data_IF_871998017619
#
_entry.id   IF_871998017619
#
_cell.length_a   1.000
_cell.length_b   1.000
_cell.length_c   1.000
_cell.angle_alpha   90.00
_cell.angle_beta   90.00
_cell.angle_gamma   90.00
#
_symmetry.space_group_name_H-M   'P 1'
#
loop_
_entity.id
_entity.type
_entity.pdbx_description
1 polymer ?
#
# COMPACT_ATOMS: atom_id res chain seq x y z
N UNK A 1 -10.31 -0.39 33.55
CA UNK A 1 -9.12 -0.31 32.77
C UNK A 1 -8.32 0.28 32.84
N UNK A 2 -7.62 -0.28 33.14
CA UNK A 2 -5.67 0.24 33.50
C UNK A 2 -5.20 1.25 32.20
N UNK A 3 -4.60 2.28 31.94
CA UNK A 3 -3.74 3.04 31.06
C UNK A 3 -2.43 1.97 30.25
N UNK A 4 -2.42 2.02 29.15
CA UNK A 4 -1.51 0.63 28.55
C UNK A 4 0.13 1.36 28.75
N UNK A 5 0.88 0.69 29.18
CA UNK A 5 2.14 0.66 29.18
C UNK A 5 3.06 1.56 28.08
N UNK A 6 4.09 1.92 27.99
CA UNK A 6 5.09 2.73 27.46
C UNK A 6 5.58 1.20 26.18
N UNK A 7 5.70 0.57 26.86
CA UNK A 7 6.39 -1.01 26.07
C UNK A 7 4.90 -1.63 25.28
N UNK A 8 4.21 -1.62 26.10
CA UNK A 8 2.52 -1.56 25.26
C UNK A 8 2.19 -0.87 24.18
N UNK A 9 2.93 0.19 24.07
CA UNK A 9 2.49 0.86 22.88
C UNK A 9 3.57 1.19 21.90
N UNK A 10 4.59 0.76 21.98
CA UNK A 10 5.93 0.59 21.77
C UNK A 10 5.79 -1.09 20.60
N UNK A 11 5.22 -1.54 21.34
CA UNK A 11 4.92 -3.30 20.53
C UNK A 11 3.64 -2.85 19.80
N UNK A 12 2.61 -2.55 19.92
CA UNK A 12 1.56 -2.07 18.87
C UNK A 12 1.87 -1.02 17.89
N UNK A 13 2.85 -0.20 18.22
CA UNK A 13 3.67 0.85 16.86
C UNK A 13 4.04 0.09 15.93
N UNK A 14 5.13 -0.68 16.16
CA UNK A 14 5.88 -1.68 15.84
C UNK A 14 5.42 -2.49 14.82
N UNK A 15 4.16 -3.20 15.65
CA UNK A 15 2.99 -4.04 14.34
C UNK A 15 2.71 -3.49 13.67
N UNK A 16 1.93 -2.35 13.51
CA UNK A 16 1.79 -1.40 12.69
C UNK A 16 2.72 -0.73 11.88
N UNK A 17 3.67 -0.81 11.93
CA UNK A 17 4.97 -0.46 11.04
C UNK A 17 4.99 -1.76 10.03
N UNK A 18 5.09 -2.78 10.98
CA UNK A 18 5.33 -3.87 10.27
C UNK A 18 4.16 -4.36 9.46
N UNK A 19 3.20 -4.07 9.38
CA UNK A 19 1.91 -4.47 8.76
C UNK A 19 2.25 -3.35 7.53
N UNK A 20 2.54 -2.45 7.90
CA UNK A 20 2.37 -1.21 6.96
C UNK A 20 3.60 -1.33 5.69
N UNK A 21 4.42 -1.84 5.90
CA UNK A 21 5.89 -2.41 5.38
C UNK A 21 5.34 -3.41 4.40
N UNK A 22 4.34 -4.24 4.52
CA UNK A 22 4.16 -5.36 4.03
C UNK A 22 3.09 -4.98 2.76
N UNK A 23 1.80 -4.03 3.66
CA UNK A 23 1.20 -3.32 2.49
C UNK A 23 2.10 -2.65 1.03
N UNK A 24 2.85 -1.86 1.59
CA UNK A 24 4.06 -1.21 0.93
C UNK A 24 4.65 -2.29 -0.68
N UNK A 25 5.21 -3.17 0.08
CA UNK A 25 5.84 -4.03 -0.56
C UNK A 25 4.51 -4.95 -1.88
N UNK A 26 3.55 -5.23 -0.99
CA UNK A 26 2.54 -5.75 -2.83
C UNK A 26 2.02 -4.48 -3.25
N UNK A 27 1.73 -3.41 -2.79
CA UNK A 27 1.59 -1.83 -3.73
C UNK A 27 2.85 -1.93 -4.65
N UNK A 28 4.29 -2.31 -4.69
CA UNK A 28 5.39 -2.13 -5.57
C UNK A 28 4.93 -3.35 -5.99
N UNK A 29 4.42 -4.29 -6.04
CA UNK A 29 4.64 -5.87 -6.72
C UNK A 29 3.30 -5.58 -7.93
N UNK A 30 1.78 -5.44 -7.14
CA UNK A 30 0.99 -4.74 -8.24
C UNK A 30 1.67 -3.51 -9.16
N UNK A 31 2.24 -2.74 -9.06
CA UNK A 31 2.77 -1.38 -9.56
C UNK A 31 3.66 -2.01 -10.63
N UNK A 32 4.72 -3.25 -10.41
CA UNK A 32 4.98 -3.92 -11.23
C UNK A 32 4.13 -4.73 -12.19
N UNK A 33 3.00 -5.82 -11.70
CA UNK A 33 2.35 -6.15 -12.34
C UNK A 33 1.82 -5.18 -13.71
N UNK A 34 1.50 -4.21 -12.93
CA UNK A 34 0.68 -3.34 -13.89
C UNK A 34 1.13 -2.74 -14.96
N UNK A 35 2.99 -2.33 -15.14
CA UNK A 35 4.10 -2.11 -15.97
C UNK A 35 4.06 -3.81 -16.76
N UNK A 36 4.02 -4.95 -16.24
CA UNK A 36 4.26 -5.78 -17.13
C UNK A 36 2.95 -5.99 -18.08
N UNK A 37 1.65 -6.82 -17.48
CA UNK A 37 1.04 -6.45 -18.15
C UNK A 37 0.35 -5.13 -19.57
N UNK A 38 0.96 -3.88 -19.11
CA UNK A 38 0.72 -3.08 -20.05
C UNK A 38 1.76 -3.00 -21.47
N UNK A 39 2.65 -3.84 -20.87
CA UNK A 39 3.77 -3.86 -21.98
C UNK A 39 4.01 -4.89 -22.96
N UNK A 40 2.80 -6.02 -22.43
CA UNK A 40 1.84 -7.02 -23.35
C UNK A 40 1.27 -6.51 -25.01
N UNK A 41 0.82 -5.16 -24.59
CA UNK A 41 -0.34 -4.99 -25.69
C UNK A 41 0.25 -5.20 -27.10
N UNK A 42 -0.36 -5.56 -28.10
CA UNK A 42 0.02 -5.31 -29.68
C UNK A 42 -0.33 -4.40 -30.22
N UNK A 43 0.79 -4.14 -31.26
CA UNK A 43 0.43 -3.17 -31.98
C UNK A 43 -0.13 -3.92 -33.79
N UNK A 44 -0.72 -3.46 -33.88
CA UNK A 44 -1.95 -4.32 -35.39
C UNK A 44 -0.73 -4.68 -36.50
N UNK A 45 0.36 -4.01 -36.75
CA UNK A 45 1.09 -5.01 -37.25
C UNK A 45 1.83 -5.85 -36.77
N UNK A 46 2.30 -6.47 -35.61
CA UNK A 46 2.79 -7.48 -34.93
C UNK A 46 1.35 -8.66 -34.83
N UNK A 47 -0.08 -8.57 -35.12
CA UNK A 47 -0.32 -9.22 -34.69
C UNK A 47 -0.94 -9.86 -36.00
N UNK A 48 -0.59 -9.60 -37.45
CA UNK A 48 -0.62 -10.36 -38.31
C UNK A 48 -1.87 -10.74 -39.03
N UNK A 49 -2.11 -11.71 -39.36
CA UNK A 49 -3.44 -13.01 -39.59
C UNK A 49 -4.11 -12.61 -38.36
N UNK A 50 -3.50 -12.11 -37.09
CA UNK A 50 -4.93 -12.05 -35.86
C UNK A 50 -5.36 -10.65 -35.61
N UNK A 51 -5.63 -9.63 -36.88
CA UNK A 51 -5.69 -8.23 -36.42
C UNK A 51 -7.52 -8.14 -36.09
N UNK A 52 -8.13 -9.63 -35.54
CA UNK A 52 -9.40 -9.12 -35.14
C UNK A 52 -9.65 -9.35 -34.03
N UNK A 53 -8.04 -9.92 -33.07
CA UNK A 53 -8.14 -9.79 -31.92
C UNK A 53 -7.48 -9.38 -31.11
N UNK A 54 -6.74 -7.83 -32.07
CA UNK A 54 -5.41 -6.75 -30.99
C UNK A 54 -6.94 -6.25 -30.64
N UNK A 55 -7.75 -5.34 -31.04
CA UNK A 55 -8.70 -5.08 -30.08
C UNK A 55 -9.40 -5.15 -28.76
N UNK A 56 -9.86 -6.50 -28.78
CA UNK A 56 -10.10 -7.32 -27.72
C UNK A 56 -9.28 -7.70 -26.55
N UNK A 57 -7.82 -8.75 -27.31
CA UNK A 57 -7.26 -8.39 -26.32
C UNK A 57 -6.18 -7.43 -25.67
N UNK A 58 -6.24 -6.27 -26.38
CA UNK A 58 -5.64 -4.84 -25.80
C UNK A 58 -6.60 -4.23 -24.94
N UNK A 59 -8.18 -4.55 -24.86
CA UNK A 59 -8.77 -4.01 -24.11
C UNK A 59 -8.88 -5.05 -22.43
N UNK A 60 -8.52 -6.12 -22.72
CA UNK A 60 -8.26 -6.87 -21.53
C UNK A 60 -6.81 -6.51 -20.78
N UNK A 61 -6.06 -6.36 -21.92
CA UNK A 61 -4.70 -5.92 -21.44
C UNK A 61 -4.75 -4.57 -19.93
N UNK A 62 -5.36 -3.98 -20.70
CA UNK A 62 -5.69 -2.51 -19.71
C UNK A 62 -6.37 -2.92 -18.88
N UNK A 63 -7.25 -3.41 -18.91
CA UNK A 63 -8.44 -3.34 -17.93
C UNK A 63 -7.68 -4.31 -16.46
N UNK A 64 -6.64 -5.52 -17.11
CA UNK A 64 -5.83 -5.93 -15.99
C UNK A 64 -4.82 -5.11 -15.74
N UNK A 65 -4.08 -4.36 -16.44
CA UNK A 65 -3.12 -3.00 -16.03
C UNK A 65 -3.36 -2.38 -14.92
N UNK A 66 -4.98 -1.53 -15.24
CA UNK A 66 -5.67 -0.46 -14.76
C UNK A 66 -6.42 -1.05 -13.14
N UNK A 67 -6.59 -2.43 -13.15
CA UNK A 67 -7.33 -2.71 -11.91
C UNK A 67 -5.31 -3.25 -10.90
N UNK A 68 -4.76 -3.61 -11.36
CA UNK A 68 -3.47 -3.28 -10.73
C UNK A 68 -2.83 -2.39 -10.28
N UNK A 69 -2.94 -1.08 -10.99
CA UNK A 69 -2.25 0.37 -10.55
C UNK A 69 -3.66 0.66 -9.30
N UNK A 70 -4.44 0.32 -9.60
CA UNK A 70 -5.64 1.02 -8.23
C UNK A 70 -5.67 0.05 -7.52
N UNK A 71 -5.08 -1.18 -7.18
CA UNK A 71 -4.86 -2.41 -5.91
C UNK A 71 -3.72 -1.44 -5.66
N UNK A 72 -2.45 -1.13 -6.42
CA UNK A 72 -1.45 -0.93 -5.81
C UNK A 72 -1.78 0.77 -5.20
N UNK A 73 -2.46 1.69 -5.86
CA UNK A 73 -3.06 3.03 -5.06
C UNK A 73 -3.59 2.75 -3.49
N UNK A 74 -4.60 1.51 -3.50
CA UNK A 74 -5.06 1.07 -2.35
C UNK A 74 -4.84 0.62 -1.42
N UNK A 75 -3.54 -0.13 -1.83
CA UNK A 75 -2.35 -0.47 -0.45
C UNK A 75 -1.46 0.46 -0.21
N UNK A 76 -0.88 1.64 -0.81
CA UNK A 76 -0.07 2.45 -0.22
C UNK A 76 -0.96 3.25 0.58
N UNK A 77 -2.35 3.40 0.27
CA UNK A 77 -3.29 4.57 1.32
C UNK A 77 -3.21 3.55 2.58
N UNK A 78 -3.60 2.43 2.90
CA UNK A 78 -3.72 1.73 3.81
C UNK A 78 -2.18 1.66 4.36
N UNK A 79 -0.94 1.37 3.78
CA UNK A 79 0.42 1.26 4.28
C UNK A 79 0.50 2.84 5.15
N UNK A 80 -0.12 3.75 3.97
CA UNK A 80 0.31 5.33 5.16
C UNK A 80 -0.74 5.44 5.96
N UNK A 81 -1.90 5.38 6.30
CA UNK A 81 -2.57 5.62 7.40
C UNK A 81 -2.39 4.52 8.26
N UNK A 82 -1.68 3.37 8.04
CA UNK A 82 -1.23 2.38 9.50
C UNK A 82 0.30 3.56 9.95
N UNK A 83 1.04 3.87 9.23
CA UNK A 83 2.28 4.70 9.88
C UNK A 83 1.78 5.86 10.70
N UNK A 84 0.16 6.71 9.85
CA UNK A 84 0.04 7.67 10.34
C UNK A 84 -0.38 7.45 11.92
N UNK A 85 -1.13 5.98 12.23
CA UNK A 85 -1.97 5.57 13.77
C UNK A 85 -0.44 5.16 14.22
N UNK A 86 0.61 4.65 13.80
CA UNK A 86 1.29 4.45 14.42
C UNK A 86 2.38 6.31 14.92
N UNK A 87 2.43 7.02 14.41
CA UNK A 87 2.85 8.13 14.84
C UNK A 87 1.93 8.81 15.73
N UNK A 88 0.74 8.58 15.57
CA UNK A 88 -0.07 9.25 16.92
C UNK A 88 -0.07 8.75 17.60
N UNK A 89 -0.23 7.36 17.91
CA UNK A 89 -0.29 6.68 19.24
C UNK A 89 1.47 6.95 20.18
N UNK A 90 2.64 7.40 19.02
CA UNK A 90 3.49 7.52 20.09
C UNK A 90 3.86 9.10 20.57
N UNK A 91 3.32 10.13 19.62
CA UNK A 91 2.94 11.35 19.78
C UNK A 91 1.93 11.58 21.04
N UNK A 92 1.73 10.67 21.11
CA UNK A 92 0.45 10.75 22.55
C UNK A 92 0.72 10.04 23.90
N UNK A 93 1.89 9.42 23.55
CA UNK A 93 2.30 8.63 24.29
C UNK A 93 3.66 9.19 25.51
N UNK A 94 4.42 10.11 24.52
CA UNK A 94 5.35 11.13 24.70
C UNK A 94 4.73 12.40 25.38
N UNK A 95 3.69 12.75 25.08
CA UNK A 95 3.01 14.00 25.22
C UNK A 95 2.38 13.62 26.92
N UNK A 96 1.79 12.65 26.90
CA UNK A 96 1.13 12.17 28.26
C UNK A 96 2.77 11.99 29.52
N UNK A 97 3.64 11.49 28.60
CA UNK A 97 4.74 11.49 29.47
C UNK A 97 5.32 12.62 30.17
N UNK A 98 5.28 13.43 29.29
CA UNK A 98 5.83 14.91 29.76
C UNK A 98 4.92 15.49 30.57
N UNK A 99 3.31 15.52 30.49
CA UNK A 99 2.46 15.58 31.30
C UNK A 99 2.50 14.92 32.67
N UNK A 100 2.80 14.27 33.01
CA UNK A 100 3.04 13.35 34.34
C UNK A 100 4.26 13.56 34.86
N UNK A 101 5.61 13.74 34.03
CA UNK A 101 6.52 14.50 34.58
C UNK A 101 6.50 15.87 35.23
N UNK A 102 5.96 16.88 34.29
CA UNK A 102 5.52 18.59 35.19
C UNK A 102 4.90 18.42 36.11
N UNK A 103 4.32 17.37 36.77
CA UNK A 103 3.14 17.56 38.00
C UNK A 103 4.29 16.94 39.23
N UNK A 104 5.36 16.65 39.35
CA UNK A 104 6.19 16.54 40.31
C UNK A 104 7.37 17.46 40.31
#
# INVERSE_FOLDING_TARGET
MTLPTPEEVSVATNALRTEAGKWEEQAGRLSTLSGDAAGMQFGRLEAGLFQMLVTPYNDIISAVSARCAEGAASMKEIASTLRNAANTYEAEDQAGAHRISGIY
#
